data_IF_714222407708
#
_entry.id   IF_714222407708
#
_cell.length_a   1.000
_cell.length_b   1.000
_cell.length_c   1.000
_cell.angle_alpha   90.00
_cell.angle_beta   90.00
_cell.angle_gamma   90.00
#
_symmetry.space_group_name_H-M   'P 1'
#
loop_
_entity.id
_entity.type
_entity.pdbx_description
1 polymer ?
#
# COMPACT_ATOMS: atom_id res chain seq x y z
N UNK A 1 74.30 0.64 6.31
CA UNK A 1 74.33 -1.00 5.35
C UNK A 1 73.03 -1.12 5.21
N UNK A 2 71.99 -0.52 3.94
CA UNK A 2 70.65 -0.48 3.55
C UNK A 2 70.28 -2.41 3.75
N UNK A 3 69.07 -2.63 3.79
CA UNK A 3 68.20 -3.42 3.53
C UNK A 3 66.61 -3.30 3.50
N UNK A 4 66.21 -3.47 2.12
CA UNK A 4 65.16 -3.50 1.74
C UNK A 4 63.99 -4.48 2.48
N UNK A 5 62.63 -3.69 2.03
CA UNK A 5 61.16 -3.55 1.79
C UNK A 5 60.58 -5.42 2.42
N UNK A 6 59.92 -5.42 3.15
CA UNK A 6 58.64 -6.17 3.06
C UNK A 6 57.31 -5.55 3.87
N UNK A 7 56.56 -4.67 2.58
CA UNK A 7 55.25 -3.62 3.38
C UNK A 7 54.53 -5.72 3.58
N UNK A 8 53.94 -5.79 4.42
CA UNK A 8 53.12 -7.08 4.65
C UNK A 8 51.57 -6.36 5.85
N UNK A 9 50.88 -5.91 4.79
CA UNK A 9 49.33 -5.60 5.40
C UNK A 9 48.39 -6.80 5.63
N UNK A 10 47.97 -6.76 7.09
CA UNK A 10 46.80 -7.86 6.92
C UNK A 10 45.55 -6.78 7.46
N UNK A 11 45.12 -6.68 6.23
CA UNK A 11 43.43 -6.37 6.36
C UNK A 11 42.79 -6.78 7.41
N UNK A 12 43.05 -6.10 8.38
CA UNK A 12 41.72 -6.39 10.06
C UNK A 12 40.57 -5.99 9.70
N UNK A 13 39.77 -6.14 8.99
CA UNK A 13 38.27 -6.17 8.90
C UNK A 13 37.52 -7.21 8.68
N UNK A 14 37.55 -7.75 9.48
CA UNK A 14 35.69 -8.48 9.62
C UNK A 14 35.49 -8.94 10.86
N UNK A 15 34.11 -8.77 10.74
CA UNK A 15 33.58 -8.85 12.51
C UNK A 15 33.37 -8.52 14.10
N UNK A 16 32.75 -6.89 13.88
CA UNK A 16 32.00 -6.31 15.22
C UNK A 16 30.74 -5.69 14.54
N UNK A 17 29.69 -6.27 14.42
CA UNK A 17 28.91 -5.99 14.14
C UNK A 17 26.92 -6.96 14.32
N UNK A 18 27.16 -7.74 15.23
CA UNK A 18 25.91 -8.59 15.49
C UNK A 18 25.15 -8.18 16.79
N UNK A 19 24.76 -6.98 16.18
CA UNK A 19 23.15 -6.65 16.92
C UNK A 19 22.05 -6.30 16.01
N UNK A 20 21.62 -7.01 15.46
CA UNK A 20 20.69 -6.37 14.33
C UNK A 20 19.17 -6.39 15.08
N UNK A 21 19.13 -5.65 15.75
CA UNK A 21 17.88 -5.72 16.16
C UNK A 21 17.10 -5.37 14.56
N UNK A 22 15.77 -5.96 14.71
CA UNK A 22 14.89 -6.61 13.58
C UNK A 22 14.60 -5.13 12.98
N UNK A 23 15.04 -4.57 12.18
CA UNK A 23 14.81 -3.35 11.20
C UNK A 23 12.84 -3.82 10.44
N UNK A 24 12.19 -3.40 11.69
CA UNK A 24 10.80 -3.81 11.16
C UNK A 24 10.60 -3.31 9.77
N UNK A 25 10.63 -4.02 8.58
CA UNK A 25 10.50 -3.66 7.38
C UNK A 25 9.22 -3.07 7.53
N UNK A 26 9.24 -1.89 7.80
CA UNK A 26 8.60 -0.60 7.56
C UNK A 26 8.35 -0.30 6.37
N UNK A 27 7.46 -1.15 5.73
CA UNK A 27 6.56 -0.54 4.24
C UNK A 27 6.26 0.80 4.58
N UNK A 28 7.19 1.97 4.74
CA UNK A 28 7.09 3.37 4.14
C UNK A 28 5.58 3.47 4.21
N UNK A 29 4.47 3.66 5.18
CA UNK A 29 2.94 3.80 4.88
C UNK A 29 2.78 5.02 4.37
N UNK A 30 2.73 5.18 2.88
CA UNK A 30 2.41 6.27 1.90
C UNK A 30 1.81 7.54 3.15
N UNK A 31 2.42 8.67 2.96
CA UNK A 31 1.71 9.73 3.57
C UNK A 31 0.12 9.69 2.85
N UNK A 32 -0.83 9.72 4.53
CA UNK A 32 -1.94 9.69 4.44
C UNK A 32 -2.40 11.05 3.51
N UNK A 33 -2.53 10.97 2.34
CA UNK A 33 -2.94 11.84 1.06
C UNK A 33 -4.25 11.18 0.88
N UNK A 34 -5.40 12.30 1.21
CA UNK A 34 -6.44 12.38 1.12
C UNK A 34 -6.87 11.73 -0.24
N UNK A 35 -8.28 11.59 -0.76
CA UNK A 35 -8.71 11.73 -1.98
C UNK A 35 -8.36 13.12 -2.55
N UNK A 36 -7.62 13.13 -4.30
CA UNK A 36 -7.53 14.41 -4.65
C UNK A 36 -8.11 14.53 -6.13
N UNK A 37 -8.58 15.47 -6.54
CA UNK A 37 -9.32 15.21 -7.91
C UNK A 37 -8.22 16.78 -8.49
N UNK A 38 -7.97 16.74 -9.98
CA UNK A 38 -7.45 17.35 -10.60
C UNK A 38 -8.46 18.30 -11.35
N UNK A 39 -8.12 19.23 -11.34
CA UNK A 39 -9.76 19.96 -11.76
C UNK A 39 -8.70 21.10 -13.27
N UNK A 40 -8.87 21.26 -13.95
CA UNK A 40 -8.53 22.60 -15.31
C UNK A 40 -9.70 22.80 -15.84
N UNK A 41 -9.20 24.30 -15.62
CA UNK A 41 -9.85 25.80 -15.79
C UNK A 41 -9.36 26.24 -17.14
N UNK A 42 -9.87 26.65 -18.02
CA UNK A 42 -9.97 27.44 -19.26
C UNK A 42 -9.95 28.75 -19.16
N UNK A 43 -9.00 29.53 -19.06
CA UNK A 43 -9.96 30.94 -19.23
C UNK A 43 -8.67 32.01 -20.58
N UNK A 44 -9.67 31.24 -21.68
CA UNK A 44 -9.44 31.94 -23.12
C UNK A 44 -7.95 31.28 -23.42
N UNK A 45 -6.42 31.86 -23.60
CA UNK A 45 -5.42 31.12 -23.92
C UNK A 45 -4.58 30.16 -22.87
N UNK A 46 -4.87 30.57 -21.43
CA UNK A 46 -3.79 30.41 -20.32
C UNK A 46 -5.20 29.22 -19.55
N UNK A 47 -4.90 28.04 -19.60
CA UNK A 47 -4.79 26.54 -18.74
C UNK A 47 -4.07 26.55 -17.58
N UNK A 48 -5.31 26.67 -16.48
CA UNK A 48 -4.95 26.62 -14.90
C UNK A 48 -5.45 24.95 -14.95
N UNK A 49 -4.38 24.68 -14.25
CA UNK A 49 -4.68 23.33 -13.20
C UNK A 49 -4.14 23.56 -11.78
N UNK A 50 -5.41 23.01 -10.81
CA UNK A 50 -5.90 23.02 -9.62
C UNK A 50 -6.15 21.66 -8.89
N UNK A 51 -5.26 20.89 -7.74
CA UNK A 51 -5.81 20.29 -7.31
C UNK A 51 -6.46 20.39 -5.95
N UNK A 52 -7.45 20.15 -6.15
CA UNK A 52 -8.17 20.27 -4.78
C UNK A 52 -7.86 18.94 -4.29
N UNK A 53 -8.39 19.20 -2.51
CA UNK A 53 -8.57 18.07 -1.66
C UNK A 53 -10.34 17.94 -1.47
N UNK A 54 -10.57 16.41 -1.84
CA UNK A 54 -11.73 15.84 -1.41
C UNK A 54 -11.80 14.59 -0.30
N UNK A 55 -12.93 15.13 0.86
CA UNK A 55 -13.14 14.43 1.93
C UNK A 55 -12.80 12.98 1.77
N UNK A 56 -11.90 12.28 2.89
CA UNK A 56 -12.21 11.17 2.72
C UNK A 56 -13.21 10.60 4.15
N UNK A 57 -13.37 9.62 3.35
CA UNK A 57 -14.23 8.43 5.15
C UNK A 57 -13.34 7.84 5.62
N UNK A 58 -13.45 8.25 6.79
CA UNK A 58 -12.71 7.67 7.76
C UNK A 58 -13.34 6.20 7.90
N UNK A 59 -12.46 5.15 8.20
CA UNK A 59 -12.57 4.55 8.78
C UNK A 59 -13.89 4.07 10.01
N UNK A 60 -14.88 3.52 10.04
CA UNK A 60 -15.36 3.28 11.29
C UNK A 60 -14.83 2.92 12.71
N UNK A 61 -14.84 3.42 13.64
CA UNK A 61 -14.24 2.89 14.82
C UNK A 61 -15.06 2.05 15.43
N UNK A 62 -13.83 1.40 16.34
CA UNK A 62 -13.63 0.20 16.87
C UNK A 62 -13.84 -1.68 16.00
N UNK A 63 -12.73 -1.91 15.35
CA UNK A 63 -12.94 -2.80 14.93
C UNK A 63 -12.79 -4.39 15.80
N UNK A 64 -13.80 -5.25 15.18
CA UNK A 64 -13.78 -6.70 16.07
C UNK A 64 -12.42 -7.27 16.71
N UNK A 65 -10.98 -7.17 15.55
CA UNK A 65 -10.43 -7.94 15.81
C UNK A 65 -9.15 -6.41 15.67
N UNK A 66 -8.82 -5.86 16.82
CA UNK A 66 -7.69 -4.94 16.81
C UNK A 66 -6.24 -5.32 16.42
N UNK A 67 -6.24 -6.60 16.23
CA UNK A 67 -4.58 -7.28 15.99
C UNK A 67 -4.63 -7.63 14.12
N UNK A 68 -5.37 -7.79 13.58
CA UNK A 68 -5.59 -7.76 12.31
C UNK A 68 -4.75 -6.81 11.33
N UNK A 69 -4.02 -7.80 10.61
CA UNK A 69 -2.87 -6.68 9.87
C UNK A 69 -3.43 -6.04 8.61
N UNK A 70 -4.46 -6.56 8.00
CA UNK A 70 -5.01 -6.19 6.69
C UNK A 70 -6.86 -5.50 7.59
N UNK A 71 -6.90 -5.26 6.59
CA UNK A 71 -8.10 -4.58 7.09
C UNK A 71 -9.25 -6.02 7.07
N UNK A 72 -9.51 -6.81 5.81
CA UNK A 72 -10.62 -7.77 6.12
C UNK A 72 -9.96 -8.59 7.27
N UNK A 73 -9.11 -8.96 7.36
CA UNK A 73 -8.86 -9.73 8.84
C UNK A 73 -9.29 -9.02 10.27
N UNK A 74 -8.81 -7.80 9.99
CA UNK A 74 -9.36 -6.86 10.91
C UNK A 74 -11.23 -6.98 11.26
N UNK A 75 -11.27 -6.46 10.47
CA UNK A 75 -13.04 -7.13 10.34
C UNK A 75 -13.70 -8.72 10.33
N UNK A 76 -12.34 -9.47 10.02
CA UNK A 76 -12.93 -11.27 10.62
C UNK A 76 -13.66 -11.31 9.63
N UNK A 77 -13.55 -10.96 8.57
CA UNK A 77 -14.23 -11.24 7.04
C UNK A 77 -13.62 -12.35 5.71
N UNK A 78 -12.24 -12.57 6.26
CA UNK A 78 -11.09 -13.71 5.52
C UNK A 78 -12.37 -14.76 5.75
N UNK A 79 -12.59 -15.31 4.46
CA UNK A 79 -13.55 -16.67 4.09
C UNK A 79 -14.81 -15.98 4.11
N UNK A 80 -14.90 -15.15 3.87
CA UNK A 80 -16.94 -14.47 4.34
C UNK A 80 -17.31 -13.62 3.06
N UNK A 81 -16.87 -13.58 2.44
CA UNK A 81 -17.31 -12.59 1.20
C UNK A 81 -16.77 -13.33 -0.20
N UNK A 82 -17.78 -12.98 -1.08
CA UNK A 82 -17.66 -13.40 -2.53
C UNK A 82 -17.63 -12.41 -3.61
N UNK A 83 -18.12 -12.49 -4.47
CA UNK A 83 -18.62 -11.71 -5.92
C UNK A 83 -19.56 -10.63 -5.82
N UNK A 84 -20.65 -11.15 -5.22
CA UNK A 84 -21.53 -10.81 -5.08
C UNK A 84 -21.74 -9.94 -3.71
N UNK A 85 -20.77 -9.72 -2.87
CA UNK A 85 -20.79 -8.28 -1.85
C UNK A 85 -20.36 -7.12 -2.58
N UNK A 86 -20.90 -6.66 -3.26
CA UNK A 86 -20.69 -5.35 -4.20
C UNK A 86 -20.10 -4.42 -3.14
N UNK A 87 -21.06 -4.06 -1.74
CA UNK A 87 -20.69 -3.14 -1.05
C UNK A 87 -19.18 -2.99 -0.41
N UNK A 88 -18.47 -4.38 -0.41
CA UNK A 88 -17.26 -4.44 0.05
C UNK A 88 -16.16 -4.26 -0.91
N UNK A 89 -16.58 -5.14 -2.13
CA UNK A 89 -15.43 -4.59 -3.28
C UNK A 89 -15.42 -3.13 -3.84
N UNK A 90 -16.51 -2.54 -3.54
CA UNK A 90 -16.88 -1.19 -4.08
C UNK A 90 -15.91 -0.39 -3.38
N UNK A 91 -15.16 -0.64 -2.23
CA UNK A 91 -14.38 0.25 -1.38
C UNK A 91 -12.81 0.07 -1.77
N UNK A 92 -12.66 -0.79 -2.84
CA UNK A 92 -11.24 -1.10 -3.03
C UNK A 92 -11.01 -0.88 -4.46
N UNK A 93 -11.71 -0.34 -5.30
CA UNK A 93 -11.93 -0.04 -6.40
C UNK A 93 -12.40 1.65 -6.77
N UNK A 94 -11.65 2.34 -8.27
CA UNK A 94 -11.77 3.32 -8.23
C UNK A 94 -12.53 3.43 -9.31
N UNK A 95 -13.27 4.57 -9.46
CA UNK A 95 -14.60 5.18 -9.98
C UNK A 95 -14.78 4.53 -11.42
N UNK A 96 -13.55 4.11 -12.35
CA UNK A 96 -13.88 4.18 -13.33
C UNK A 96 -13.38 2.08 -13.69
N UNK A 97 -13.69 1.41 -12.33
CA UNK A 97 -13.76 0.23 -11.91
C UNK A 97 -12.39 -0.47 -11.65
N UNK A 98 -11.27 0.19 -11.90
CA UNK A 98 -10.19 -0.36 -11.38
C UNK A 98 -9.68 -0.78 -10.28
N UNK A 99 -9.26 -1.63 -9.75
CA UNK A 99 -8.55 -1.75 -8.55
C UNK A 99 -7.50 -1.16 -8.03
N UNK A 100 -7.39 -1.02 -6.94
CA UNK A 100 -6.46 0.06 -6.27
C UNK A 100 -5.24 -1.28 -5.77
N UNK A 101 -3.94 0.21 -5.87
CA UNK A 101 -2.87 -0.82 -5.15
C UNK A 101 -2.67 -1.07 -4.18
N UNK A 102 -2.02 -2.58 -3.69
CA UNK A 102 -2.33 -3.05 -2.24
C UNK A 102 -1.69 -2.18 -1.18
N UNK A 103 -0.61 -1.53 -1.95
CA UNK A 103 0.42 0.00 -0.94
C UNK A 103 -0.71 0.64 -0.07
N UNK A 104 -2.05 1.05 -1.35
CA UNK A 104 -2.79 2.11 -1.05
C UNK A 104 -3.91 1.41 0.31
N UNK A 105 -4.43 -0.11 -0.21
CA UNK A 105 -5.61 -0.65 0.31
C UNK A 105 -5.11 -1.37 1.97
N UNK A 106 -3.82 -1.76 1.76
CA UNK A 106 -3.65 -2.23 2.86
C UNK A 106 -3.78 -3.78 2.85
N UNK A 107 -4.24 -4.20 2.40
CA UNK A 107 -4.40 -5.52 1.88
C UNK A 107 -3.24 -6.72 1.93
N UNK A 108 -3.66 -7.67 2.83
CA UNK A 108 -2.31 -8.73 2.64
C UNK A 108 -2.64 -9.34 1.07
N UNK A 109 -1.33 -10.05 0.95
CA UNK A 109 -0.90 -10.45 -0.50
C UNK A 109 -2.22 -11.54 -1.27
N UNK A 110 -2.58 -12.27 0.32
CA UNK A 110 -3.58 -13.23 -0.29
C UNK A 110 -5.32 -12.40 -0.50
N UNK A 111 -5.19 -11.94 0.48
CA UNK A 111 -6.86 -10.97 0.29
C UNK A 111 -6.73 -9.94 -0.77
N UNK A 112 -5.81 -9.45 -1.26
CA UNK A 112 -5.74 -8.52 -2.37
C UNK A 112 -6.08 -9.32 -3.90
N UNK A 113 -5.58 -10.46 -3.95
CA UNK A 113 -5.88 -11.67 -5.10
C UNK A 113 -7.28 -11.78 -4.98
N UNK A 114 -8.19 -12.62 -3.61
CA UNK A 114 -9.14 -12.84 -3.83
C UNK A 114 -9.65 -11.52 -4.21
N UNK A 115 -9.61 -10.36 -3.93
CA UNK A 115 -10.60 -9.40 -4.39
C UNK A 115 -10.20 -8.59 -5.37
N UNK A 116 -9.20 -8.89 -6.34
CA UNK A 116 -8.90 -8.83 -7.51
C UNK A 116 -9.67 -9.76 -8.47
N UNK A 117 -9.78 -11.03 -8.20
CA UNK A 117 -10.59 -12.09 -8.80
C UNK A 117 -12.38 -11.68 -8.46
N UNK A 118 -12.75 -11.44 -7.40
CA UNK A 118 -14.42 -11.05 -7.28
C UNK A 118 -14.31 -9.49 -8.06
N UNK A 119 -13.81 -9.27 -8.04
CA UNK A 119 -14.30 -7.61 -8.72
C UNK A 119 -14.28 -7.82 -10.23
N UNK A 120 -13.19 -8.56 -11.28
CA UNK A 120 -13.42 -9.30 -11.93
C UNK A 120 -14.40 -10.07 -12.32
N UNK A 121 -14.97 -10.94 -11.57
CA UNK A 121 -15.95 -11.63 -11.65
C UNK A 121 -16.97 -10.66 -11.40
N UNK A 122 -17.44 -9.92 -10.65
CA UNK A 122 -18.44 -8.71 -10.78
C UNK A 122 -18.64 -7.94 -11.92
N UNK A 123 -17.78 -7.42 -12.20
CA UNK A 123 -18.11 -6.80 -14.07
C UNK A 123 -18.46 -7.25 -14.80
N UNK A 124 -17.95 -8.81 -14.88
CA UNK A 124 -18.43 -9.80 -15.93
C UNK A 124 -20.33 -10.41 -15.43
N UNK A 125 -20.31 -9.84 -14.77
CA UNK A 125 -21.76 -10.35 -13.70
C UNK A 125 -22.54 -9.17 -14.36
N UNK A 126 -21.68 -8.47 -14.34
CA UNK A 126 -23.06 -6.71 -14.45
C UNK A 126 -23.12 -6.26 -13.18
N UNK A 127 -22.38 -6.36 -12.11
CA UNK A 127 -23.01 -5.87 -10.88
C UNK A 127 -21.83 -4.95 -10.63
#
# INVERSE_FOLDING_TARGET
MAALNVLVYPCGRLLRGLLAAPVATCWARPPARGFREVVEIQEGKTTIIEGRMTGTPKESPNPPNPTGQCPICRWNLKHKYGYEDVLLLSQFIRPCGGMLPRRITGLCQEEHRKIEECVKMAHRAGT
#
